data_IF_352639638947
#
_entry.id   IF_352639638947
#
_cell.length_a   1.000
_cell.length_b   1.000
_cell.length_c   1.000
_cell.angle_alpha   90.00
_cell.angle_beta   90.00
_cell.angle_gamma   90.00
#
_symmetry.space_group_name_H-M   'P 1'
#
loop_
_entity.id
_entity.type
_entity.pdbx_description
1 polymer ?
#
# COMPACT_ATOMS: atom_id res chain seq x y z
N UNK A 1 -19.61 -1.24 -19.94
CA UNK A 1 -21.38 -0.88 -20.82
C UNK A 1 -20.89 -2.21 -21.66
N UNK A 2 -19.99 -2.44 -22.36
CA UNK A 2 -20.36 -3.77 -23.44
C UNK A 2 -20.66 -5.07 -22.61
N UNK A 3 -20.16 -5.45 -21.52
CA UNK A 3 -20.76 -6.53 -20.53
C UNK A 3 -22.49 -6.91 -20.45
N UNK A 4 -22.71 -5.09 -19.96
CA UNK A 4 -23.86 -5.19 -19.60
C UNK A 4 -24.80 -5.79 -20.16
N UNK A 5 -24.59 -4.92 -21.76
CA UNK A 5 -25.34 -5.06 -23.01
C UNK A 5 -25.52 -6.07 -23.72
N UNK A 6 -24.42 -7.24 -23.41
CA UNK A 6 -24.23 -8.77 -23.65
C UNK A 6 -25.62 -9.49 -22.02
N UNK A 7 -25.64 -8.98 -21.54
CA UNK A 7 -27.17 -9.24 -20.58
C UNK A 7 -27.83 -8.53 -20.62
N UNK A 8 -28.14 -7.33 -21.41
CA UNK A 8 -29.88 -6.76 -21.55
C UNK A 8 -29.63 -6.30 -19.95
N UNK A 9 -28.46 -5.30 -19.74
CA UNK A 9 -28.75 -5.24 -18.71
C UNK A 9 -28.48 -3.31 -18.65
N UNK A 10 -28.95 -2.48 -18.12
CA UNK A 10 -28.84 -1.32 -18.18
C UNK A 10 -27.57 -0.47 -18.14
N UNK A 11 -27.09 0.13 -19.50
CA UNK A 11 -25.56 0.79 -19.02
C UNK A 11 -25.35 1.86 -17.64
N UNK A 12 -24.20 1.91 -17.81
CA UNK A 12 -23.53 2.90 -16.34
C UNK A 12 -23.49 3.51 -17.45
N UNK A 13 -24.02 4.95 -16.78
CA UNK A 13 -23.96 6.48 -17.22
C UNK A 13 -23.24 7.17 -16.34
N UNK A 14 -22.84 7.97 -16.90
CA UNK A 14 -22.33 9.56 -15.85
C UNK A 14 -23.12 10.06 -15.43
N UNK A 15 -22.74 10.70 -14.45
CA UNK A 15 -23.74 11.36 -13.02
C UNK A 15 -23.79 13.06 -14.24
N UNK A 16 -25.01 13.57 -14.19
CA UNK A 16 -25.14 14.77 -14.60
C UNK A 16 -26.00 15.85 -13.75
N UNK A 17 -26.32 15.46 -13.08
CA UNK A 17 -27.01 15.82 -11.74
C UNK A 17 -27.00 15.34 -10.74
N UNK A 18 -27.05 16.59 -9.71
CA UNK A 18 -26.54 16.13 -8.13
C UNK A 18 -27.45 16.33 -7.52
N UNK A 19 -27.99 15.95 -6.17
CA UNK A 19 -29.43 15.98 -5.39
C UNK A 19 -28.78 15.53 -3.81
N UNK A 20 -28.78 16.66 -3.05
CA UNK A 20 -29.49 16.14 -1.80
C UNK A 20 -30.06 15.17 -0.79
N UNK A 21 -29.17 14.37 -0.38
CA UNK A 21 -30.53 13.22 0.19
C UNK A 21 -30.95 13.76 1.42
N UNK A 22 -32.69 13.33 1.48
CA UNK A 22 -33.11 13.94 2.96
C UNK A 22 -32.58 13.52 3.85
N UNK A 23 -32.15 14.06 5.15
CA UNK A 23 -32.02 13.54 6.47
C UNK A 23 -32.44 13.98 7.70
N UNK A 24 -32.30 13.13 8.55
CA UNK A 24 -32.83 13.41 9.89
C UNK A 24 -32.72 14.80 10.31
N UNK A 25 -33.20 15.77 11.13
CA UNK A 25 -32.39 17.65 11.15
C UNK A 25 -31.42 17.06 12.49
N UNK A 26 -30.71 18.14 11.65
CA UNK A 26 -29.21 18.15 13.01
C UNK A 26 -28.20 17.22 12.31
N UNK A 27 -28.49 15.77 11.16
CA UNK A 27 -27.33 15.09 10.50
C UNK A 27 -27.17 15.84 8.84
N UNK A 28 -26.05 15.83 8.64
CA UNK A 28 -25.42 16.48 7.58
C UNK A 28 -26.10 15.68 6.33
N UNK A 29 -26.73 16.08 5.09
CA UNK A 29 -26.87 15.92 4.47
C UNK A 29 -25.43 14.80 3.07
N UNK A 30 -26.09 14.20 2.15
CA UNK A 30 -25.05 13.33 1.24
C UNK A 30 -25.84 13.66 -0.12
N UNK A 31 -24.71 13.84 -0.81
CA UNK A 31 -25.06 14.04 -2.74
C UNK A 31 -25.49 12.81 -3.43
N UNK A 32 -26.02 12.50 -4.16
CA UNK A 32 -26.95 11.82 -4.84
C UNK A 32 -26.75 12.13 -6.08
N UNK A 33 -26.38 11.34 -7.30
CA UNK A 33 -25.77 11.45 -8.26
C UNK A 33 -27.16 10.72 -9.03
N UNK A 34 -27.55 11.01 -10.86
CA UNK A 34 -28.12 10.19 -11.83
C UNK A 34 -27.70 9.46 -12.72
N UNK A 35 -26.55 9.00 -12.27
CA UNK A 35 -24.95 8.11 -13.14
C UNK A 35 -24.95 6.99 -11.88
N UNK A 36 -24.13 6.00 -12.65
CA UNK A 36 -23.27 5.16 -12.36
C UNK A 36 -22.93 5.73 -10.27
N UNK A 37 -22.42 4.86 -9.59
CA UNK A 37 -21.69 5.10 -8.57
C UNK A 37 -19.70 3.99 -8.86
N UNK A 38 -18.85 4.88 -8.37
CA UNK A 38 -17.83 4.15 -7.96
C UNK A 38 -18.20 3.61 -6.29
N UNK A 39 -17.99 2.06 -6.34
CA UNK A 39 -18.16 1.46 -5.27
C UNK A 39 -16.73 0.94 -4.73
N UNK A 40 -15.85 0.58 -5.50
CA UNK A 40 -14.24 0.33 -5.15
C UNK A 40 -13.87 0.99 -6.51
N UNK A 41 -12.64 1.65 -6.31
CA UNK A 41 -11.37 1.75 -7.07
C UNK A 41 -9.98 1.22 -6.52
N UNK A 42 -9.09 0.36 -7.24
CA UNK A 42 -8.00 0.29 -6.66
C UNK A 42 -6.73 0.60 -7.71
N UNK A 43 -6.22 1.24 -7.32
CA UNK A 43 -5.13 2.08 -8.04
C UNK A 43 -3.65 0.70 -8.13
N UNK A 44 -3.11 1.02 -8.92
CA UNK A 44 -1.67 -0.10 -8.48
C UNK A 44 -0.10 0.91 -9.47
N UNK A 45 0.64 0.37 -8.62
CA UNK A 45 2.17 1.09 -8.88
C UNK A 45 3.12 -0.36 -8.98
N UNK A 46 3.91 -0.44 -9.51
CA UNK A 46 4.79 -1.39 -9.59
C UNK A 46 6.17 -0.80 -9.97
N UNK A 47 7.09 -1.17 -8.44
CA UNK A 47 8.37 -0.66 -8.41
C UNK A 47 9.32 -1.88 -8.56
N UNK A 48 10.70 -1.35 -9.28
CA UNK A 48 11.42 -2.58 -9.33
C UNK A 48 12.62 -1.94 -8.33
N UNK A 49 12.68 -3.24 -7.22
CA UNK A 49 13.59 -3.20 -6.28
C UNK A 49 15.00 -4.00 -6.44
N UNK A 50 14.98 -4.24 -7.69
CA UNK A 50 16.17 -5.35 -8.11
C UNK A 50 15.75 -6.79 -7.48
N UNK A 51 16.50 -7.69 -8.07
CA UNK A 51 16.03 -9.02 -7.78
C UNK A 51 16.33 -9.70 -6.97
N UNK A 52 15.87 -10.58 -6.25
CA UNK A 52 15.91 -10.89 -4.34
C UNK A 52 15.72 -10.12 -3.36
N UNK A 53 15.39 -8.70 -3.60
CA UNK A 53 15.74 -7.80 -2.60
C UNK A 53 13.86 -7.57 -2.47
N UNK A 54 12.67 -8.04 -2.67
CA UNK A 54 11.28 -7.79 -2.60
C UNK A 54 11.05 -8.01 -1.21
N UNK A 55 11.36 -9.47 -0.92
CA UNK A 55 11.02 -9.45 0.73
C UNK A 55 11.92 -8.57 1.68
N UNK A 56 12.46 -8.15 1.18
CA UNK A 56 13.67 -7.33 1.87
C UNK A 56 13.17 -5.95 2.09
N UNK A 57 12.54 -5.38 1.19
CA UNK A 57 12.06 -4.14 0.91
C UNK A 57 10.52 -4.34 1.59
N UNK A 58 9.53 -4.92 1.16
CA UNK A 58 8.13 -5.28 1.95
C UNK A 58 8.35 -5.66 3.36
N UNK A 59 9.87 -5.80 4.01
CA UNK A 59 9.63 -6.38 5.81
C UNK A 59 10.10 -5.12 5.57
N UNK A 60 10.97 -4.32 5.38
CA UNK A 60 11.25 -2.53 5.77
C UNK A 60 9.84 -1.83 6.23
N UNK A 61 9.34 -2.11 4.56
CA UNK A 61 7.99 -1.11 4.55
C UNK A 61 7.72 -1.12 5.88
N UNK A 62 6.91 -2.89 5.92
CA UNK A 62 6.40 -3.70 7.15
C UNK A 62 6.83 -3.17 8.61
N UNK A 63 8.11 -2.36 8.65
CA UNK A 63 8.31 -1.69 9.89
C UNK A 63 7.51 -0.70 10.79
N UNK A 64 7.03 0.38 9.90
CA UNK A 64 6.49 1.37 10.06
C UNK A 64 4.61 1.21 9.95
N UNK A 65 4.01 2.13 10.43
CA UNK A 65 2.68 2.56 10.32
C UNK A 65 2.18 3.52 8.84
N UNK A 66 1.58 3.36 8.44
CA UNK A 66 1.23 4.26 7.45
C UNK A 66 -0.18 5.24 7.75
N UNK A 67 0.17 6.17 7.33
CA UNK A 67 -1.19 7.05 7.43
C UNK A 67 -1.39 7.29 9.31
N UNK A 68 -2.82 6.99 9.31
CA UNK A 68 -3.23 7.66 10.76
C UNK A 68 -3.19 6.02 11.21
N UNK A 69 -2.62 5.81 11.93
CA UNK A 69 -2.48 4.15 12.61
C UNK A 69 -2.89 3.42 12.18
N UNK A 70 -2.61 3.25 11.12
CA UNK A 70 -2.54 1.78 9.88
C UNK A 70 -1.61 0.66 10.43
N UNK A 71 -1.76 -0.19 10.96
CA UNK A 71 -0.46 -1.11 11.48
C UNK A 71 -0.38 -2.52 10.29
N UNK A 72 1.04 -2.39 9.81
CA UNK A 72 1.07 -3.51 9.01
C UNK A 72 1.01 -5.11 9.67
N UNK A 73 0.39 -5.62 8.40
CA UNK A 73 0.55 -7.35 8.84
C UNK A 73 1.24 -7.70 7.42
N UNK A 74 2.51 -7.85 7.89
CA UNK A 74 3.37 -8.77 7.17
C UNK A 74 3.32 -10.37 7.23
N UNK A 75 2.74 -10.97 6.21
CA UNK A 75 2.22 -12.33 6.26
C UNK A 75 3.68 -13.31 6.27
N UNK A 76 3.13 -14.51 6.52
CA UNK A 76 4.51 -15.26 7.54
C UNK A 76 5.65 -15.67 6.35
N UNK A 77 5.56 -15.78 5.04
CA UNK A 77 6.38 -15.48 3.86
C UNK A 77 7.06 -14.39 3.51
N UNK A 78 6.71 -13.21 4.35
CA UNK A 78 7.70 -11.89 4.03
C UNK A 78 6.90 -11.53 2.32
N UNK A 79 6.61 -12.24 1.73
CA UNK A 79 6.14 -11.78 0.10
C UNK A 79 4.91 -10.72 -0.01
N UNK A 80 4.45 -10.39 1.17
CA UNK A 80 3.40 -9.66 0.95
C UNK A 80 2.88 -8.67 2.38
N UNK A 81 2.38 -7.62 2.44
CA UNK A 81 2.28 -7.16 3.38
C UNK A 81 1.08 -6.16 3.38
N UNK A 82 -0.08 -6.26 3.89
CA UNK A 82 -1.38 -5.35 4.08
C UNK A 82 -0.98 -3.81 5.06
N UNK A 83 -1.54 -3.18 4.98
CA UNK A 83 -1.92 -1.80 5.89
C UNK A 83 -3.72 -1.95 5.96
N UNK A 84 -4.45 -1.80 7.12
CA UNK A 84 -5.88 -2.02 7.03
C UNK A 84 -6.99 -3.00 5.92
N UNK A 85 -6.30 -3.92 6.15
CA UNK A 85 -7.14 -4.98 5.16
C UNK A 85 -8.55 -5.24 5.58
N UNK A 86 -8.74 -5.47 6.37
CA UNK A 86 -10.63 -5.19 7.36
C UNK A 86 -11.04 -3.65 6.78
N UNK A 87 -10.41 -2.63 6.57
CA UNK A 87 -11.19 -0.80 6.30
C UNK A 87 -12.10 -0.96 5.16
N UNK A 88 -13.19 -0.57 5.67
CA UNK A 88 -14.15 0.15 4.73
C UNK A 88 -13.62 1.57 4.07
N UNK A 89 -12.40 1.84 4.60
CA UNK A 89 -12.23 3.15 4.03
C UNK A 89 -10.71 3.33 3.11
N UNK A 90 -9.52 2.69 3.46
CA UNK A 90 -8.87 2.44 2.50
C UNK A 90 -7.78 1.10 2.41
N UNK A 91 -7.58 -0.10 2.04
CA UNK A 91 -6.81 -0.73 2.46
C UNK A 91 -5.75 -0.95 1.22
N UNK A 92 -4.05 -0.65 1.85
CA UNK A 92 -2.92 -0.81 1.00
C UNK A 92 -2.55 -1.58 1.13
N UNK A 93 -1.71 -2.39 0.15
CA UNK A 93 -0.89 -3.62 0.12
C UNK A 93 0.42 -3.94 -0.66
N UNK A 94 1.82 -4.07 -0.38
CA UNK A 94 2.98 -4.41 -0.85
C UNK A 94 2.90 -5.92 -1.05
N UNK A 95 3.28 -6.25 -2.18
CA UNK A 95 3.37 -7.59 -2.69
C UNK A 95 4.82 -7.66 -3.60
N UNK A 96 5.35 -8.83 -3.56
CA UNK A 96 6.24 -9.53 -4.61
C UNK A 96 5.33 -10.05 -5.76
N UNK A 97 5.19 -9.33 -7.10
CA UNK A 97 4.71 -9.80 -8.41
C UNK A 97 4.58 -11.19 -8.54
N UNK A 98 6.07 -11.81 -8.87
CA UNK A 98 6.28 -12.81 -9.28
C UNK A 98 6.23 -14.32 -8.75
N UNK A 99 6.23 -13.89 -6.96
CA UNK A 99 5.57 -14.71 -6.20
C UNK A 99 4.42 -14.96 -6.51
N UNK A 100 3.54 -14.27 -6.45
CA UNK A 100 2.07 -14.32 -6.44
C UNK A 100 1.70 -14.55 -8.21
N UNK A 101 2.16 -14.36 -8.84
CA UNK A 101 1.92 -14.62 -10.70
C UNK A 101 2.26 -16.72 -10.30
N UNK A 102 3.35 -16.78 -9.80
CA UNK A 102 3.68 -18.01 -9.29
C UNK A 102 2.52 -19.22 -8.70
N UNK A 103 1.90 -18.67 -7.82
CA UNK A 103 1.09 -19.26 -6.74
C UNK A 103 -0.46 -19.20 -7.97
N UNK A 104 -0.47 -18.05 -8.62
CA UNK A 104 -1.73 -17.97 -9.09
C UNK A 104 -1.64 -19.32 -10.29
N UNK A 105 -0.29 -19.23 -10.97
CA UNK A 105 -0.26 -20.45 -11.95
C UNK A 105 -0.45 -21.48 -11.80
N UNK A 106 0.02 -22.11 -10.31
CA UNK A 106 0.22 -23.58 -9.70
C UNK A 106 -1.61 -23.54 -9.49
N UNK A 107 -2.25 -22.62 -9.20
CA UNK A 107 -3.91 -23.27 -8.86
C UNK A 107 -4.52 -23.31 -10.18
N UNK A 108 -3.56 -22.94 -11.61
CA UNK A 108 -4.78 -22.71 -12.68
C UNK A 108 -4.00 -23.99 -13.09
N UNK A 109 -3.07 -24.58 -13.34
CA UNK A 109 -2.22 -26.25 -13.47
C UNK A 109 -3.27 -27.24 -12.52
N UNK A 110 -3.53 -26.76 -11.87
CA UNK A 110 -4.63 -27.71 -10.53
C UNK A 110 -5.96 -27.90 -11.43
N UNK A 111 -6.61 -27.23 -12.15
CA UNK A 111 -7.93 -26.90 -12.03
C UNK A 111 -8.41 -27.83 -13.11
N UNK A 112 -7.53 -28.53 -14.23
CA UNK A 112 -7.98 -28.98 -15.60
C UNK A 112 -8.34 -28.71 -16.68
N UNK A 113 -8.73 -26.77 -16.27
CA UNK A 113 -9.21 -25.75 -17.18
C UNK A 113 -7.82 -26.10 -18.46
N UNK A 114 -8.13 -26.05 -19.65
CA UNK A 114 -6.61 -25.85 -20.55
C UNK A 114 -6.58 -24.48 -20.51
N UNK A 115 -5.58 -24.24 -20.10
CA UNK A 115 -4.88 -22.91 -20.21
C UNK A 115 -4.07 -23.16 -21.54
N UNK A 116 -4.14 -22.25 -22.69
CA UNK A 116 -3.32 -22.73 -23.60
C UNK A 116 -2.14 -22.35 -23.78
N UNK A 117 -0.89 -23.31 -24.45
CA UNK A 117 -0.25 -23.33 -24.58
C UNK A 117 0.93 -22.37 -24.49
N UNK A 118 0.19 -21.13 -25.48
CA UNK A 118 0.94 -19.35 -25.74
C UNK A 118 0.31 -19.17 -24.15
N UNK A 119 -1.12 -18.77 -23.55
CA UNK A 119 -0.61 -18.32 -22.64
C UNK A 119 0.17 -18.90 -21.18
N UNK A 120 0.44 -20.28 -21.07
CA UNK A 120 1.36 -20.83 -20.32
C UNK A 120 2.83 -19.89 -20.72
N UNK A 121 3.33 -20.17 -21.74
CA UNK A 121 4.89 -19.14 -22.03
C UNK A 121 4.64 -17.60 -21.80
N UNK A 122 3.58 -17.03 -22.25
CA UNK A 122 3.34 -15.34 -21.79
C UNK A 122 3.56 -15.53 -20.09
N UNK A 123 2.78 -16.26 -19.31
CA UNK A 123 2.82 -15.77 -17.89
C UNK A 123 4.08 -16.43 -17.57
N UNK A 124 4.88 -17.59 -17.66
CA UNK A 124 6.02 -17.92 -17.17
C UNK A 124 7.22 -16.70 -17.56
N UNK A 125 7.19 -16.57 -19.07
CA UNK A 125 7.66 -14.94 -19.60
C UNK A 125 7.38 -13.59 -18.72
N UNK A 126 6.73 -13.34 -18.33
CA UNK A 126 6.11 -12.67 -16.91
C UNK A 126 6.47 -12.39 -15.71
N UNK A 127 6.60 -13.96 -15.21
CA UNK A 127 6.84 -13.92 -13.79
C UNK A 127 8.25 -13.98 -14.12
N UNK A 128 9.38 -14.30 -15.04
CA UNK A 128 10.46 -14.30 -15.29
C UNK A 128 10.83 -12.82 -15.25
N UNK A 129 10.16 -12.28 -16.20
CA UNK A 129 10.50 -10.36 -15.93
C UNK A 129 10.39 -10.05 -14.54
N UNK A 130 9.33 -10.32 -13.70
CA UNK A 130 9.05 -9.78 -12.31
C UNK A 130 10.13 -10.18 -11.54
N UNK A 131 10.85 -11.86 -12.08
CA UNK A 131 11.88 -11.53 -10.83
C UNK A 131 13.40 -11.00 -10.95
N UNK A 132 13.14 -10.84 -12.41
CA UNK A 132 14.73 -10.50 -12.77
C UNK A 132 14.86 -8.73 -12.45
N UNK A 133 13.66 -7.99 -12.68
CA UNK A 133 13.04 -6.60 -11.53
C UNK A 133 13.41 -6.86 -10.80
N UNK A 134 12.59 -7.66 -10.05
CA UNK A 134 12.34 -7.49 -8.59
C UNK A 134 11.57 -6.66 -8.22
N UNK A 135 10.31 -7.11 -8.93
CA UNK A 135 8.78 -6.30 -8.98
C UNK A 135 7.97 -6.71 -7.24
N UNK A 136 7.94 -5.25 -6.90
CA UNK A 136 6.87 -5.15 -5.78
C UNK A 136 5.62 -4.82 -6.43
N UNK A 137 4.69 -4.85 -6.32
CA UNK A 137 3.65 -4.18 -6.56
C UNK A 137 2.55 -3.54 -5.21
N UNK A 138 2.45 -2.26 -5.25
CA UNK A 138 2.01 -1.40 -4.34
C UNK A 138 0.07 -1.06 -5.08
N UNK A 139 -0.61 -1.51 -4.15
CA UNK A 139 -1.85 -1.83 -4.58
C UNK A 139 -2.49 -0.44 -3.34
N UNK A 140 -3.89 0.71 -4.07
CA UNK A 140 -4.18 1.36 -2.87
C UNK A 140 -5.61 0.60 -3.06
N UNK A 141 -6.37 0.22 -2.41
CA UNK A 141 -8.14 -0.10 -2.57
C UNK A 141 -8.65 1.33 -1.65
N UNK A 142 -9.25 1.80 -2.79
CA UNK A 142 -10.19 2.65 -2.36
C UNK A 142 -11.59 2.47 -2.21
N UNK A 143 -12.14 2.75 -0.65
CA UNK A 143 -13.73 1.67 -0.76
C UNK A 143 -14.33 2.41 -0.66
N UNK A 144 -15.96 2.11 -1.06
CA UNK A 144 -16.91 3.17 -0.62
C UNK A 144 -17.04 4.43 0.48
N UNK A 145 -16.53 4.12 1.65
CA UNK A 145 -17.14 5.05 3.34
C UNK A 145 -16.05 6.36 2.39
N UNK A 146 -14.63 6.14 1.58
CA UNK A 146 -13.77 7.00 1.66
C UNK A 146 -14.56 7.55 0.66
N UNK A 147 -14.74 6.88 -0.81
CA UNK A 147 -15.31 7.36 -1.96
C UNK A 147 -16.87 8.54 -1.71
N UNK A 148 -17.54 8.16 -0.83
CA UNK A 148 -18.65 8.95 -0.02
C UNK A 148 -18.22 10.01 0.56
N UNK A 149 -17.21 10.20 1.50
CA UNK A 149 -16.42 11.38 2.43
C UNK A 149 -16.55 12.01 1.38
N UNK A 150 -15.58 12.08 0.15
CA UNK A 150 -14.87 12.61 -0.52
C UNK A 150 -15.41 12.96 -2.17
N UNK A 151 -16.99 12.77 -2.41
CA UNK A 151 -17.57 12.91 -3.61
C UNK A 151 -16.35 12.32 -5.18
N UNK A 152 -15.54 11.63 -4.57
CA UNK A 152 -15.01 10.36 -4.88
C UNK A 152 -15.86 9.48 -6.38
N UNK A 153 -16.84 8.77 -5.75
CA UNK A 153 -17.92 8.04 -6.46
C UNK A 153 -18.56 8.59 -7.43
N UNK A 154 -19.09 9.79 -7.94
CA UNK A 154 -19.55 10.32 -8.68
C UNK A 154 -18.72 10.20 -9.86
N UNK A 155 -19.07 8.82 -10.75
CA UNK A 155 -18.73 8.34 -12.24
C UNK A 155 -18.70 9.65 -12.82
N UNK A 156 -17.90 10.31 -13.64
CA UNK A 156 -18.00 11.34 -14.96
C UNK A 156 -17.72 12.65 -14.03
N UNK A 157 -18.02 13.06 -13.23
CA UNK A 157 -17.82 14.32 -12.43
C UNK A 157 -16.67 14.54 -11.32
N UNK A 158 -15.79 13.27 -11.68
CA UNK A 158 -14.48 12.79 -10.90
C UNK A 158 -13.16 12.92 -11.86
N UNK A 159 -11.95 13.15 -11.62
CA UNK A 159 -10.76 12.53 -13.10
C UNK A 159 -9.56 12.17 -11.55
N UNK A 160 -8.85 11.85 -12.37
CA UNK A 160 -7.76 11.10 -11.98
C UNK A 160 -7.11 11.53 -10.58
N UNK A 161 -7.24 13.01 -10.82
CA UNK A 161 -6.06 13.65 -10.29
C UNK A 161 -6.75 14.17 -8.66
N UNK A 162 -7.67 13.88 -8.94
CA UNK A 162 -8.71 14.14 -7.50
C UNK A 162 -8.58 12.52 -6.71
N UNK A 163 -7.73 11.78 -6.80
CA UNK A 163 -7.68 10.62 -6.02
C UNK A 163 -5.85 10.48 -5.84
N UNK A 164 -5.34 11.54 -6.27
CA UNK A 164 -3.65 11.47 -6.28
C UNK A 164 -3.49 12.15 -4.78
N UNK A 165 -4.21 12.39 -3.75
CA UNK A 165 -3.92 12.60 -2.80
C UNK A 165 -3.74 11.90 -1.35
N UNK A 166 -4.35 11.04 -1.54
CA UNK A 166 -5.16 9.44 -1.21
C UNK A 166 -4.18 8.65 -1.05
N UNK A 167 -3.28 8.93 -2.16
CA UNK A 167 -2.02 7.37 -2.93
C UNK A 167 -0.94 7.80 -2.24
N UNK A 168 -0.26 8.60 -1.31
CA UNK A 168 1.07 9.17 -1.31
C UNK A 168 1.75 8.29 0.37
N UNK A 169 0.27 7.15 0.89
CA UNK A 169 0.91 6.76 1.81
C UNK A 169 2.47 6.24 1.90
N UNK A 170 2.80 5.35 1.35
CA UNK A 170 3.82 4.73 0.76
C UNK A 170 5.21 5.29 0.22
N UNK A 171 4.82 6.02 -0.60
CA UNK A 171 5.99 7.18 -0.92
C UNK A 171 6.37 8.25 0.09
N UNK A 172 5.58 8.67 0.86
CA UNK A 172 6.15 9.38 2.41
C UNK A 172 6.67 8.39 3.65
N UNK A 173 5.84 6.90 3.74
CA UNK A 173 7.06 5.93 4.24
C UNK A 173 8.46 5.64 4.09
N UNK A 174 8.35 5.71 2.81
CA UNK A 174 9.69 5.10 1.50
C UNK A 174 10.86 5.97 1.82
N UNK A 175 10.44 7.68 1.93
CA UNK A 175 11.27 9.15 1.98
C UNK A 175 11.72 8.91 3.26
N UNK A 176 10.62 8.58 4.11
CA UNK A 176 11.19 9.11 5.71
C UNK A 176 12.04 7.97 6.00
N UNK A 177 12.33 6.33 5.53
CA UNK A 177 13.10 5.11 5.55
C UNK A 177 14.51 5.41 4.73
N UNK A 178 14.34 6.39 3.86
CA UNK A 178 15.86 6.63 3.03
C UNK A 178 16.20 7.91 3.76
N UNK A 179 15.91 9.11 4.37
CA UNK A 179 16.75 10.02 4.96
C UNK A 179 17.39 9.44 6.09
N UNK A 180 17.18 8.27 6.79
CA UNK A 180 17.56 7.85 7.82
C UNK A 180 19.07 6.58 8.06
N UNK A 181 18.91 6.28 6.81
CA UNK A 181 20.06 5.50 6.35
C UNK A 181 21.65 6.11 5.91
N UNK A 182 21.69 7.37 5.65
CA UNK A 182 22.62 8.09 5.10
C UNK A 182 23.40 8.72 6.12
N UNK A 183 23.17 8.32 7.16
CA UNK A 183 24.37 9.40 7.95
C UNK A 183 24.51 8.26 9.68
N UNK A 184 26.00 7.63 9.19
CA UNK A 184 26.23 7.39 10.68
C UNK A 184 26.25 8.34 12.06
N UNK A 185 25.13 9.16 12.72
CA UNK A 185 24.58 9.90 13.29
C UNK A 185 24.11 8.82 14.54
N UNK A 186 24.20 9.67 15.83
CA UNK A 186 23.45 8.98 16.79
C UNK A 186 22.08 9.49 16.79
N UNK A 187 21.08 8.39 16.97
CA UNK A 187 19.20 8.47 17.23
C UNK A 187 19.06 9.93 17.79
N UNK A 188 19.75 10.75 18.61
CA UNK A 188 19.95 12.03 18.93
C UNK A 188 19.78 12.96 18.06
N UNK A 189 20.93 12.97 17.32
CA UNK A 189 21.41 13.57 16.24
C UNK A 189 20.46 13.55 15.38
N UNK A 190 20.21 12.58 14.82
CA UNK A 190 19.08 11.90 13.75
C UNK A 190 17.67 12.56 14.47
N UNK A 191 17.05 12.79 15.50
CA UNK A 191 15.97 13.79 15.91
C UNK A 191 16.04 15.32 16.33
N UNK A 192 17.35 15.44 15.88
CA UNK A 192 18.15 16.96 16.09
C UNK A 192 17.87 17.65 14.60
N UNK A 193 18.45 17.02 13.73
CA UNK A 193 18.66 16.94 12.21
C UNK A 193 17.06 17.23 11.63
N UNK A 194 16.35 15.98 11.61
CA UNK A 194 15.10 16.04 11.44
C UNK A 194 14.12 16.96 12.09
N UNK A 195 14.54 18.18 13.09
CA UNK A 195 13.63 18.87 13.31
C UNK A 195 12.82 18.38 14.53
N UNK A 196 12.82 17.49 14.79
CA UNK A 196 11.64 16.73 15.67
C UNK A 196 11.54 16.91 16.93
N UNK A 197 12.72 17.65 17.56
CA UNK A 197 13.34 18.20 18.72
C UNK A 197 14.04 19.31 19.09
N UNK A 198 13.80 20.00 19.64
CA UNK A 198 14.62 21.09 20.04
C UNK A 198 15.57 21.66 20.30
N UNK A 199 15.88 20.44 21.39
CA UNK A 199 17.32 20.26 22.25
C UNK A 199 17.94 19.18 22.23
N UNK A 200 19.53 19.02 22.29
CA UNK A 200 19.85 17.86 22.40
C UNK A 200 19.24 16.95 24.12
N UNK A 201 19.05 17.50 25.16
CA UNK A 201 18.09 17.16 26.28
C UNK A 201 17.30 16.25 25.62
N UNK A 202 16.05 16.79 25.08
CA UNK A 202 15.04 16.54 24.68
C UNK A 202 15.25 14.89 23.53
N UNK A 203 16.43 15.51 22.81
CA UNK A 203 16.82 14.01 22.20
C UNK A 203 17.67 13.29 22.35
N UNK A 204 17.68 13.08 23.94
CA UNK A 204 18.94 12.18 23.99
C UNK A 204 17.74 11.45 25.21
N UNK A 205 16.72 11.80 25.85
CA UNK A 205 15.80 11.63 26.33
C UNK A 205 14.56 10.31 25.65
N UNK A 206 14.73 10.81 24.21
CA UNK A 206 13.91 9.98 23.46
C UNK A 206 14.36 9.16 23.34
N UNK A 207 16.08 9.15 22.85
CA UNK A 207 16.89 8.13 22.73
C UNK A 207 17.27 7.38 23.82
N UNK A 208 17.09 7.43 24.75
CA UNK A 208 17.08 6.58 26.43
C UNK A 208 15.44 5.44 25.85
N UNK A 209 14.57 6.18 25.16
CA UNK A 209 13.42 5.04 25.47
C UNK A 209 13.48 4.58 23.90
N UNK A 210 14.10 4.86 23.30
CA UNK A 210 14.35 4.18 21.95
C UNK A 210 14.95 2.46 22.50
N UNK A 211 16.36 3.27 23.29
CA UNK A 211 17.29 1.97 23.50
C UNK A 211 16.11 1.24 24.43
N UNK A 212 15.58 1.34 25.26
CA UNK A 212 14.64 0.56 26.25
C UNK A 212 13.66 -0.24 25.07
N UNK A 213 12.77 0.45 24.57
CA UNK A 213 12.07 -0.73 22.98
C UNK A 213 13.13 -1.71 22.35
N UNK A 214 14.46 -1.02 22.10
CA UNK A 214 15.36 -2.15 21.79
C UNK A 214 15.34 -3.47 22.29
N UNK A 215 15.55 -3.11 23.32
CA UNK A 215 15.98 -4.04 24.49
C UNK A 215 14.26 -4.83 24.80
N UNK A 216 13.49 -4.71 24.01
CA UNK A 216 12.02 -5.32 24.26
C UNK A 216 10.87 -4.88 25.11
N UNK A 217 10.98 -3.99 25.79
CA UNK A 217 10.38 -3.46 26.84
C UNK A 217 8.88 -2.78 26.42
N UNK A 218 8.14 -2.55 26.90
CA UNK A 218 6.75 -2.05 26.15
C UNK A 218 6.83 -0.84 26.57
N UNK A 219 6.83 0.43 25.80
CA UNK A 219 6.90 1.51 26.40
C UNK A 219 5.84 2.09 26.75
N UNK A 220 4.62 1.48 26.87
CA UNK A 220 3.19 1.91 27.47
C UNK A 220 3.21 1.34 28.90
N UNK A 221 4.08 0.26 29.43
CA UNK A 221 3.94 0.01 30.57
C UNK A 221 5.06 1.04 31.42
N UNK A 222 5.93 2.05 30.82
CA UNK A 222 6.68 2.83 31.74
C UNK A 222 6.27 4.25 31.46
N UNK A 223 5.27 4.77 30.05
CA UNK A 223 5.18 5.76 30.38
C UNK A 223 3.67 5.94 30.16
N UNK A 224 3.39 7.36 30.49
CA UNK A 224 2.16 7.45 30.54
C UNK A 224 1.59 7.74 29.07
N UNK A 225 0.10 7.65 28.74
CA UNK A 225 -0.55 7.74 27.03
C UNK A 225 0.42 9.16 26.55
N UNK A 226 0.60 10.14 27.39
CA UNK A 226 0.37 11.64 26.40
C UNK A 226 2.73 11.08 25.97
N UNK A 227 3.20 10.80 27.25
CA UNK A 227 4.69 10.91 26.75
C UNK A 227 5.24 9.70 25.70
N UNK A 228 4.14 8.78 25.58
CA UNK A 228 4.07 7.43 24.69
C UNK A 228 3.90 8.17 23.70
N UNK A 229 2.71 8.47 23.26
CA UNK A 229 2.65 9.37 21.60
C UNK A 229 3.93 10.68 21.30
N UNK A 230 4.22 11.32 22.57
CA UNK A 230 5.13 12.22 22.07
C UNK A 230 6.14 11.82 21.28
N UNK A 231 6.77 10.93 22.25
CA UNK A 231 8.43 10.17 21.89
C UNK A 231 8.17 9.02 21.05
N UNK A 232 6.78 8.63 20.53
CA UNK A 232 6.76 7.88 19.10
C UNK A 232 6.45 9.19 17.93
N UNK A 233 5.77 10.14 18.47
CA UNK A 233 5.78 11.25 17.12
C UNK A 233 7.11 11.39 16.50
N UNK A 234 7.86 11.57 17.20
CA UNK A 234 9.05 12.39 17.35
C UNK A 234 10.02 10.97 16.66
N UNK A 235 9.93 9.78 16.90
CA UNK A 235 10.60 8.87 16.94
C UNK A 235 10.22 8.35 15.23
N UNK A 236 8.98 8.62 15.13
CA UNK A 236 8.32 8.23 13.44
C UNK A 236 8.98 9.12 12.08
N UNK A 237 9.85 10.14 12.73
CA UNK A 237 9.91 11.51 12.16
C UNK A 237 11.38 10.50 11.18
N UNK A 238 12.17 10.07 12.27
CA UNK A 238 13.24 9.31 11.30
C UNK A 238 12.98 8.01 11.49
N UNK A 239 12.13 7.60 11.03
CA UNK A 239 11.88 6.49 10.21
C UNK A 239 11.52 4.56 11.60
N UNK A 240 11.51 5.14 12.54
CA UNK A 240 10.95 4.58 14.35
C UNK A 240 9.53 4.40 14.38
N UNK A 241 9.58 3.20 14.42
CA UNK A 241 7.69 3.25 14.98
C UNK A 241 7.57 2.27 16.03
N UNK A 242 7.61 3.00 17.20
CA UNK A 242 7.71 2.29 18.78
C UNK A 242 6.37 1.62 19.16
N UNK A 243 5.48 1.79 18.06
CA UNK A 243 4.26 1.64 18.12
C UNK A 243 4.35 0.22 18.14
N UNK A 244 5.33 -0.38 17.18
CA UNK A 244 5.29 -1.71 16.82
C UNK A 244 6.24 -2.62 17.98
N UNK A 245 6.18 -4.14 17.96
CA UNK A 245 7.02 -4.59 18.43
C UNK A 245 8.19 -4.50 18.04
N UNK A 246 9.14 -4.16 18.84
CA UNK A 246 10.52 -4.41 18.30
C UNK A 246 10.76 -5.85 17.77
N UNK A 247 11.50 -5.98 16.07
CA UNK A 247 11.67 -7.09 15.79
C UNK A 247 13.10 -6.96 14.79
N UNK A 248 13.89 -7.63 15.54
CA UNK A 248 15.02 -7.57 14.43
C UNK A 248 15.44 -7.39 13.38
N UNK A 249 14.07 -8.63 12.65
CA UNK A 249 14.35 -9.03 11.53
C UNK A 249 13.45 -8.26 10.71
N UNK A 250 12.72 -7.46 11.26
CA UNK A 250 12.19 -5.88 10.64
C UNK A 250 12.56 -5.03 10.11
N UNK A 251 13.75 -4.67 11.47
CA UNK A 251 14.39 -4.03 11.28
C UNK A 251 15.52 -3.36 9.79
N UNK A 252 15.18 -2.93 9.00
CA UNK A 252 16.48 -2.47 8.23
C UNK A 252 17.64 -2.63 8.09
N UNK A 253 18.37 -3.88 7.67
CA UNK A 253 19.31 -4.43 8.05
C UNK A 253 20.28 -3.66 8.43
N UNK A 254 20.56 -2.90 9.74
CA UNK A 254 21.85 -2.47 10.29
C UNK A 254 23.04 -2.86 10.85
N UNK A 255 23.24 -4.12 10.52
CA UNK A 255 24.26 -4.88 11.26
C UNK A 255 24.85 -5.60 10.14
N UNK A 256 26.43 -5.28 9.56
CA UNK A 256 26.83 -5.60 8.42
C UNK A 256 25.85 -5.40 6.98
N UNK A 257 26.21 -4.18 6.53
CA UNK A 257 26.01 -3.42 5.18
C UNK A 257 25.02 -3.68 4.55
N UNK A 258 23.38 -2.89 5.19
CA UNK A 258 22.35 -3.00 4.46
C UNK A 258 23.15 -2.37 2.98
N UNK A 259 22.59 -3.39 2.15
CA UNK A 259 22.70 -2.50 0.27
C UNK A 259 21.32 -1.85 0.57
N UNK A 260 22.07 -0.53 0.13
CA UNK A 260 20.47 0.76 -0.28
C UNK A 260 19.78 -0.43 -1.30
N UNK A 261 18.48 -0.19 -1.35
CA UNK A 261 17.62 -0.85 -2.23
C UNK A 261 17.11 0.48 -3.05
N UNK A 262 17.35 0.41 -4.17
CA UNK A 262 16.99 1.58 -5.19
C UNK A 262 15.93 1.14 -5.57
N UNK A 263 14.85 2.20 -5.61
CA UNK A 263 13.13 1.87 -5.82
C UNK A 263 13.20 2.53 -7.02
N UNK A 264 13.11 2.07 -7.88
CA UNK A 264 12.44 3.33 -9.61
C UNK A 264 11.01 2.54 -9.49
N UNK A 265 10.47 3.17 -10.64
CA UNK A 265 9.13 2.99 -11.68
C UNK A 265 9.19 2.15 -12.48
N UNK A 266 8.68 0.73 -12.15
CA UNK A 266 9.13 -0.33 -13.62
C UNK A 266 9.05 -0.02 -14.53
N UNK A 267 9.72 -0.20 -15.22
CA UNK A 267 9.71 -0.15 -16.94
C UNK A 267 8.90 -1.00 -17.77
N UNK A 268 7.83 -0.73 -18.47
CA UNK A 268 6.96 -1.69 -19.68
C UNK A 268 7.61 -2.51 -20.46
N UNK A 269 7.74 -4.14 -20.67
CA UNK A 269 8.93 -4.43 -21.76
C UNK A 269 8.12 -4.10 -22.49
N UNK A 270 8.60 -4.39 -24.19
CA UNK A 270 8.16 -4.16 -25.52
C UNK A 270 7.40 -5.12 -26.11
N UNK A 271 7.33 -6.18 -24.92
CA UNK A 271 6.55 -7.50 -25.56
C UNK A 271 5.28 -7.59 -24.62
N UNK A 272 5.31 -6.57 -23.63
CA UNK A 272 3.75 -6.47 -22.62
C UNK A 272 2.78 -6.42 -23.52
N UNK A 273 1.77 -7.02 -23.37
CA UNK A 273 0.07 -7.48 -24.01
C UNK A 273 -0.65 -6.66 -23.30
N UNK A 274 -0.58 -4.99 -23.55
CA UNK A 274 -1.26 -3.75 -22.71
C UNK A 274 -3.21 -4.01 -23.48
N UNK A 275 -4.28 -4.28 -22.22
CA UNK A 275 -5.60 -4.36 -22.52
C UNK A 275 -6.12 -2.96 -23.32
N UNK A 276 -6.47 -3.93 -24.99
CA UNK A 276 -7.12 -3.27 -25.54
C UNK A 276 -8.43 -2.80 -25.67
N UNK A 277 -8.60 -1.56 -24.90
CA UNK A 277 -10.19 -1.17 -24.62
C UNK A 277 -11.48 -1.69 -25.18
N UNK A 278 -11.61 -1.88 -26.49
CA UNK A 278 -12.80 -2.88 -27.40
C UNK A 278 -12.44 -3.59 -27.21
N UNK A 279 -11.85 -4.89 -26.73
CA UNK A 279 -12.17 -6.24 -26.98
C UNK A 279 -11.92 -7.13 -25.03
N UNK A 280 -11.82 -6.28 -24.46
CA UNK A 280 -10.73 -6.71 -22.87
C UNK A 280 -11.92 -7.34 -21.90
N UNK A 281 -13.52 -7.22 -22.41
CA UNK A 281 -13.99 -7.43 -21.40
C UNK A 281 -14.99 -9.40 -21.68
N UNK A 282 -14.70 -10.06 -21.81
CA UNK A 282 -14.85 -11.20 -21.93
C UNK A 282 -14.05 -11.99 -20.38
N UNK A 283 -14.95 -12.05 -19.40
CA UNK A 283 -14.27 -12.28 -18.05
C UNK A 283 -14.16 -14.15 -18.72
N UNK A 284 -13.44 -14.66 -18.39
CA UNK A 284 -13.10 -16.42 -19.04
C UNK A 284 -13.41 -17.08 -17.73
N UNK A 285 -14.57 -16.36 -16.77
CA UNK A 285 -15.00 -17.38 -15.47
C UNK A 285 -16.93 -17.11 -15.77
N UNK A 286 -17.34 -18.04 -15.97
CA UNK A 286 -18.69 -18.54 -15.74
C UNK A 286 -19.08 -17.92 -14.58
N UNK A 287 -19.81 -16.69 -14.45
CA UNK A 287 -20.82 -16.67 -12.92
C UNK A 287 -21.74 -17.63 -12.73
N UNK A 288 -21.41 -18.71 -11.95
CA UNK A 288 -22.28 -19.91 -11.44
C UNK A 288 -23.31 -19.03 -10.43
N UNK A 289 -24.36 -19.01 -11.12
CA UNK A 289 -25.85 -18.36 -10.36
C UNK A 289 -25.73 -19.49 -8.99
#
# INVERSE_FOLDING_TARGET
NHVLSKYDLPPFTKNTRLFHRQTPDGKSSSLVGDGAEITSIDFTVNHEVGQGKEASFIRGMSSMQIGRARKPKLYPNGMTCNWSEASTWIMTKLYCKAYELKEHLKKDKRKKDSVLPEQLDYIEKLIDYCERQGVVREEHSLRQTLLKRHDLHLYGLVTEEDFYKHLNDIENAMNTLYVNHDEHQSIAHQLLSAGAVDTLRQANTTMSYFTMWQHGTDLRDVLNKSQFYQHKARLKQIGIDIGQKFDISRMCPTLKRSEIIQVKPLRVPDWYQVPVVAQSNVLPFKAIA
#
